data_IF_971709870023
#
_entry.id   IF_971709870023
#
_cell.length_a   1.000
_cell.length_b   1.000
_cell.length_c   1.000
_cell.angle_alpha   90.00
_cell.angle_beta   90.00
_cell.angle_gamma   90.00
#
_symmetry.space_group_name_H-M   'P 1'
#
loop_
_entity.id
_entity.type
_entity.pdbx_description
1 polymer ?
#
# COMPACT_ATOMS: atom_id res chain seq x y z
N UNK A 1 48.98 -48.62 -25.30
CA UNK A 1 47.91 -47.85 -23.96
C UNK A 1 47.86 -46.78 -24.28
N UNK A 2 46.37 -46.16 -25.07
CA UNK A 2 46.02 -45.14 -25.15
C UNK A 2 45.43 -44.38 -24.49
N UNK A 3 45.53 -43.40 -23.79
CA UNK A 3 44.83 -42.67 -22.86
C UNK A 3 44.75 -40.98 -23.61
N UNK A 4 43.58 -40.89 -24.77
CA UNK A 4 42.79 -40.11 -25.08
C UNK A 4 42.48 -39.23 -23.66
N UNK A 5 43.69 -37.57 -23.88
CA UNK A 5 43.20 -36.79 -23.01
C UNK A 5 41.69 -35.64 -23.70
N UNK A 6 40.74 -36.22 -23.40
CA UNK A 6 39.50 -35.46 -23.46
C UNK A 6 39.06 -34.26 -23.12
N UNK A 7 39.39 -32.82 -23.40
CA UNK A 7 39.43 -31.58 -22.94
C UNK A 7 37.77 -31.66 -23.48
N UNK A 8 37.15 -31.17 -22.34
CA UNK A 8 35.62 -30.99 -22.19
C UNK A 8 35.31 -29.59 -22.00
N UNK A 9 35.14 -28.82 -23.14
CA UNK A 9 34.82 -27.67 -23.45
C UNK A 9 33.48 -27.04 -22.54
N UNK A 10 34.45 -26.20 -21.12
CA UNK A 10 32.62 -25.92 -20.66
C UNK A 10 32.77 -24.37 -21.03
N UNK A 11 31.52 -24.25 -21.87
CA UNK A 11 30.96 -23.53 -22.59
C UNK A 11 29.89 -22.81 -20.94
N UNK A 12 30.85 -21.66 -20.57
CA UNK A 12 30.28 -20.78 -19.76
C UNK A 12 29.37 -19.76 -20.65
N UNK A 13 28.57 -19.90 -20.67
CA UNK A 13 27.60 -18.70 -21.46
C UNK A 13 27.22 -18.07 -20.10
N UNK A 14 27.52 -16.81 -20.42
CA UNK A 14 27.37 -15.73 -18.92
C UNK A 14 26.45 -15.00 -19.58
N UNK A 15 25.74 -15.11 -18.83
CA UNK A 15 24.42 -14.32 -19.10
C UNK A 15 24.79 -12.60 -18.40
N UNK A 16 25.03 -12.27 -19.31
CA UNK A 16 25.86 -10.53 -18.68
C UNK A 16 24.96 -9.22 -19.90
N UNK A 17 23.68 -9.43 -20.41
CA UNK A 17 23.30 -8.61 -21.28
C UNK A 17 21.34 -8.70 -20.66
N UNK A 18 21.16 -9.28 -19.82
CA UNK A 18 19.60 -8.85 -19.53
C UNK A 18 18.81 -7.84 -18.27
N UNK A 19 20.18 -7.77 -17.62
CA UNK A 19 20.20 -6.88 -16.48
C UNK A 19 20.36 -4.94 -16.80
N UNK A 20 20.27 -5.14 -16.90
CA UNK A 20 20.24 -3.36 -17.71
C UNK A 20 19.22 -2.74 -18.49
N UNK A 21 18.47 -3.80 -18.78
CA UNK A 21 17.27 -3.21 -19.63
C UNK A 21 15.88 -3.25 -19.02
N UNK A 22 16.04 -4.07 -17.60
CA UNK A 22 14.41 -4.41 -16.80
C UNK A 22 14.36 -3.34 -15.69
N UNK A 23 14.97 -2.47 -15.70
CA UNK A 23 14.72 -1.23 -14.91
C UNK A 23 14.66 0.22 -14.84
N UNK A 24 14.73 0.27 -16.13
CA UNK A 24 14.01 1.72 -17.01
C UNK A 24 12.67 2.09 -17.78
N UNK A 25 12.06 0.67 -17.97
CA UNK A 25 10.82 0.83 -18.34
C UNK A 25 9.22 0.83 -17.57
N UNK A 26 9.95 1.02 -16.38
CA UNK A 26 8.49 1.52 -14.98
C UNK A 26 9.10 2.58 -15.01
N UNK A 27 9.23 3.86 -15.71
CA UNK A 27 8.87 5.35 -15.41
C UNK A 27 7.49 5.76 -15.80
N UNK A 28 6.72 5.18 -15.49
CA UNK A 28 5.14 5.35 -15.62
C UNK A 28 5.04 6.95 -14.40
N UNK A 29 4.98 7.87 -15.03
CA UNK A 29 4.38 9.27 -14.46
C UNK A 29 4.38 9.55 -12.67
N UNK A 30 5.77 9.21 -12.54
CA UNK A 30 5.25 9.67 -10.97
C UNK A 30 4.46 11.06 -10.29
N UNK A 31 3.10 10.50 -10.28
CA UNK A 31 2.82 11.52 -9.69
C UNK A 31 3.33 12.28 -7.99
N UNK A 32 4.04 13.29 -8.19
CA UNK A 32 4.49 13.25 -7.14
C UNK A 32 4.15 13.75 -6.21
N UNK A 33 3.43 12.93 -5.33
CA UNK A 33 3.17 12.94 -3.64
C UNK A 33 3.76 12.96 -3.25
N UNK A 34 4.46 13.69 -2.27
CA UNK A 34 5.02 13.29 -0.78
C UNK A 34 3.86 12.23 -0.18
N UNK A 35 5.06 11.60 0.28
CA UNK A 35 4.41 9.68 1.36
C UNK A 35 4.92 10.39 2.37
N UNK A 36 3.95 10.59 3.49
CA UNK A 36 3.65 11.10 4.78
C UNK A 36 3.90 10.05 5.54
N UNK A 37 3.27 8.78 5.58
CA UNK A 37 2.76 7.56 6.54
C UNK A 37 2.24 6.58 5.33
N UNK A 38 2.26 5.59 5.56
CA UNK A 38 2.54 4.12 4.98
C UNK A 38 2.49 3.00 5.98
N UNK A 39 1.48 2.63 5.82
CA UNK A 39 1.04 1.03 6.15
C UNK A 39 0.88 -0.01 5.29
N UNK A 40 1.12 -1.25 5.36
CA UNK A 40 0.78 -2.26 5.03
C UNK A 40 0.08 -3.28 5.75
N UNK A 41 -1.47 -3.33 5.79
CA UNK A 41 -1.94 -4.32 7.00
C UNK A 41 -2.67 -5.71 6.77
N UNK A 42 -1.24 -6.69 6.07
CA UNK A 42 -1.74 -7.65 5.33
C UNK A 42 -1.27 -8.89 6.63
N UNK A 43 -0.70 -8.58 7.75
CA UNK A 43 -0.11 -9.73 8.67
C UNK A 43 -1.13 -9.41 9.74
N UNK A 44 -2.40 -10.33 9.89
CA UNK A 44 -2.94 -10.34 11.67
C UNK A 44 -2.12 -9.68 13.14
N UNK A 45 -1.00 -9.86 12.83
CA UNK A 45 -0.02 -9.93 13.80
C UNK A 45 0.09 -8.34 14.03
N UNK A 46 -0.05 -7.42 13.33
CA UNK A 46 0.47 -6.05 13.43
C UNK A 46 -0.99 -5.45 14.21
N UNK A 47 -1.80 -6.06 14.82
CA UNK A 47 -3.15 -5.70 15.35
C UNK A 47 -2.81 -6.15 16.89
N UNK A 48 -3.52 -5.34 17.80
CA UNK A 48 -3.48 -5.98 19.13
C UNK A 48 -5.01 -5.34 19.40
N UNK A 49 -5.46 -6.50 20.06
CA UNK A 49 -7.26 -6.71 19.91
C UNK A 49 -8.03 -6.08 19.07
N UNK A 50 -7.31 -6.56 17.71
CA UNK A 50 -8.15 -5.98 16.71
C UNK A 50 -7.50 -4.99 15.62
N UNK A 51 -6.93 -4.06 16.49
CA UNK A 51 -6.77 -2.08 16.15
C UNK A 51 -5.52 -2.47 15.51
N UNK A 52 -5.29 -1.77 14.78
CA UNK A 52 -3.85 -1.35 14.70
C UNK A 52 -3.48 -0.17 15.28
N UNK A 53 -2.15 0.43 15.55
CA UNK A 53 -1.63 1.99 16.53
C UNK A 53 -0.60 1.86 16.15
N UNK A 54 0.03 3.26 15.67
CA UNK A 54 1.24 3.89 15.62
C UNK A 54 1.21 5.48 15.58
N UNK A 55 2.15 5.93 16.09
CA UNK A 55 2.66 7.22 15.87
C UNK A 55 3.56 7.80 15.09
N UNK A 56 3.13 9.42 14.64
CA UNK A 56 4.28 9.54 13.76
C UNK A 56 3.86 11.25 13.76
N UNK A 57 5.27 11.94 13.02
CA UNK A 57 5.65 13.73 13.14
C UNK A 57 4.51 13.82 11.85
N UNK A 58 4.17 14.95 11.70
CA UNK A 58 3.50 15.74 10.39
C UNK A 58 3.56 17.51 10.91
N UNK A 59 3.84 17.75 9.45
CA UNK A 59 4.02 19.35 9.52
C UNK A 59 2.41 19.70 9.44
N UNK A 60 2.13 21.34 9.35
CA UNK A 60 0.85 21.67 8.84
C UNK A 60 0.70 21.58 7.17
N UNK A 61 -0.60 21.32 6.84
CA UNK A 61 -0.69 21.41 5.53
C UNK A 61 -2.32 20.58 5.36
N UNK A 62 -2.36 20.38 4.04
CA UNK A 62 -3.65 19.20 3.58
C UNK A 62 -2.94 18.20 2.75
N UNK A 63 -3.77 17.62 3.34
CA UNK A 63 -3.33 15.71 3.14
C UNK A 63 -4.64 14.86 2.78
N UNK A 64 -4.05 13.95 1.70
CA UNK A 64 -4.96 12.79 1.44
C UNK A 64 -5.03 11.76 1.64
N UNK A 65 -6.22 10.93 2.50
CA UNK A 65 -5.60 9.72 2.30
C UNK A 65 -5.54 8.65 1.17
N UNK A 66 -4.71 7.84 1.14
CA UNK A 66 -4.84 6.94 0.05
C UNK A 66 -4.39 5.24 0.25
N UNK A 67 -5.29 4.72 -0.60
CA UNK A 67 -5.58 3.39 -0.25
C UNK A 67 -5.13 2.31 -1.64
N UNK A 68 -4.28 1.17 -1.20
CA UNK A 68 -3.71 -0.02 -1.94
C UNK A 68 -5.26 -0.92 -1.56
N UNK A 69 -5.52 -1.45 -1.83
CA UNK A 69 -7.29 -2.58 -1.66
C UNK A 69 -7.83 -3.57 -2.94
N UNK A 70 -8.42 -4.50 -2.42
CA UNK A 70 -8.78 -5.48 -3.06
C UNK A 70 -10.32 -5.76 -2.46
N UNK A 71 -11.36 -6.94 -2.73
CA UNK A 71 -12.31 -7.21 -2.74
C UNK A 71 -12.41 -7.91 -1.26
N UNK A 72 -11.25 -8.25 -0.87
CA UNK A 72 -11.15 -9.01 0.55
C UNK A 72 -10.94 -7.92 1.62
N UNK A 73 -10.24 -6.96 1.25
CA UNK A 73 -10.02 -5.39 2.29
C UNK A 73 -11.52 -5.30 3.26
N UNK A 74 -11.26 -5.13 4.60
CA UNK A 74 -12.36 -4.48 5.92
C UNK A 74 -13.53 -3.84 4.48
N UNK A 75 -14.60 -4.37 4.86
CA UNK A 75 -16.11 -3.41 4.44
C UNK A 75 -16.05 -2.27 4.80
N UNK A 76 -15.81 -1.83 6.06
CA UNK A 76 -15.25 -0.98 6.71
C UNK A 76 -14.03 -0.47 7.32
N UNK A 77 -13.08 0.22 7.44
CA UNK A 77 -12.21 0.69 8.05
C UNK A 77 -12.37 1.91 8.60
N UNK A 78 -12.30 1.72 10.04
CA UNK A 78 -12.28 2.82 10.53
C UNK A 78 -10.72 3.61 10.94
N UNK A 79 -10.62 4.81 10.20
CA UNK A 79 -8.97 5.05 10.64
C UNK A 79 -9.18 6.67 11.49
N UNK A 80 -8.79 6.68 12.81
CA UNK A 80 -8.95 7.57 13.83
C UNK A 80 -7.26 8.24 14.13
N UNK A 81 -7.10 9.76 13.82
CA UNK A 81 -6.21 10.48 13.83
C UNK A 81 -5.84 10.93 15.41
N UNK A 82 -5.22 11.38 16.44
CA UNK A 82 -5.06 12.37 17.30
C UNK A 82 -4.38 12.69 17.57
N UNK A 83 -4.05 14.27 17.71
CA UNK A 83 -2.42 15.13 17.75
C UNK A 83 -3.40 15.80 19.18
N UNK A 84 -2.26 16.69 19.27
CA UNK A 84 -2.60 17.71 20.31
C UNK A 84 -4.06 18.79 20.07
N UNK A 85 -3.25 19.48 18.70
CA UNK A 85 -5.01 20.25 18.20
C UNK A 85 -5.59 19.57 17.21
N UNK A 86 -5.19 19.07 16.49
CA UNK A 86 -6.13 17.92 15.60
C UNK A 86 -6.81 16.38 16.35
N UNK A 87 -7.70 16.15 15.61
CA UNK A 87 -8.75 15.03 15.71
C UNK A 87 -9.48 14.72 14.94
N UNK A 88 -9.22 13.55 13.91
CA UNK A 88 -10.13 12.91 12.62
C UNK A 88 -10.12 11.59 13.20
N UNK A 89 -11.55 11.10 12.20
CA UNK A 89 -12.01 9.91 12.22
C UNK A 89 -12.70 9.30 11.61
N UNK A 90 -12.76 8.66 10.67
CA UNK A 90 -13.75 8.55 9.70
C UNK A 90 -14.02 6.67 9.52
N UNK A 91 -15.02 6.36 9.00
CA UNK A 91 -15.10 5.21 8.58
C UNK A 91 -15.61 4.87 6.90
N UNK A 92 -14.02 4.48 6.66
CA UNK A 92 -14.18 4.31 5.15
C UNK A 92 -14.92 3.08 4.77
N UNK A 93 -15.85 3.11 3.66
CA UNK A 93 -16.41 2.12 3.28
C UNK A 93 -16.12 1.23 1.86
N UNK A 94 -15.88 0.10 2.07
CA UNK A 94 -15.44 -0.33 0.36
C UNK A 94 -16.69 -0.57 -0.09
N UNK A 95 -16.64 0.01 -1.73
CA UNK A 95 -17.43 0.12 -2.91
C UNK A 95 -17.06 -0.38 -4.10
N UNK A 96 -17.69 -2.09 -4.11
CA UNK A 96 -17.02 -2.80 -5.15
C UNK A 96 -17.70 -1.71 -6.77
N UNK A 97 -17.16 -1.30 -7.94
CA UNK A 97 -16.80 -0.64 -9.01
C UNK A 97 -17.39 -1.92 -9.97
N UNK A 98 -18.60 -2.34 -10.37
CA UNK A 98 -18.83 -3.22 -11.46
C UNK A 98 -18.04 -2.75 -12.80
N UNK A 99 -17.59 -3.08 -13.91
CA UNK A 99 -17.25 -2.93 -15.40
C UNK A 99 -17.78 -4.65 -16.08
N UNK A 100 -18.58 -3.89 -17.04
CA UNK A 100 -19.03 -5.43 -17.98
C UNK A 100 -18.94 -5.02 -19.35
N UNK A 101 -18.01 -5.52 -19.84
CA UNK A 101 -17.52 -5.91 -21.55
C UNK A 101 -18.38 -6.16 -22.42
N UNK A 102 -19.28 -6.87 -21.75
CA UNK A 102 -20.33 -7.58 -22.62
C UNK A 102 -19.75 -9.41 -22.48
N UNK A 103 -18.73 -9.96 -22.49
CA UNK A 103 -18.34 -10.83 -22.59
C UNK A 103 -17.68 -11.61 -21.35
N UNK A 104 -17.30 -10.38 -20.09
CA UNK A 104 -17.16 -10.73 -18.76
C UNK A 104 -17.51 -9.09 -18.12
N UNK A 105 -17.88 -9.82 -16.50
CA UNK A 105 -17.79 -9.03 -15.72
C UNK A 105 -16.39 -8.66 -14.43
N UNK A 106 -16.30 -7.82 -14.26
CA UNK A 106 -14.70 -7.98 -12.88
C UNK A 106 -14.98 -6.62 -12.15
N UNK A 107 -14.56 -6.09 -11.13
CA UNK A 107 -15.06 -5.51 -10.32
C UNK A 107 -13.93 -4.47 -9.50
N UNK A 108 -13.81 -3.39 -9.58
CA UNK A 108 -12.80 -2.32 -9.19
C UNK A 108 -13.36 -1.92 -7.63
N UNK A 109 -12.11 -1.51 -6.79
CA UNK A 109 -12.27 -0.97 -5.63
C UNK A 109 -12.06 -0.09 -5.25
N UNK A 110 -13.02 0.50 -4.38
CA UNK A 110 -12.19 2.19 -3.41
C UNK A 110 -13.12 2.03 -1.83
N UNK A 111 -12.37 2.92 -1.31
CA UNK A 111 -13.19 3.17 -0.42
C UNK A 111 -13.61 4.91 -0.43
N UNK A 112 -15.01 5.13 -0.04
CA UNK A 112 -15.70 6.25 0.20
C UNK A 112 -15.84 6.80 1.55
N UNK A 113 -15.52 7.74 1.39
CA UNK A 113 -15.36 8.25 2.90
C UNK A 113 -14.55 9.73 2.58
N UNK A 114 -14.53 10.72 3.73
CA UNK A 114 -13.83 11.89 3.84
C UNK A 114 -12.48 11.49 3.78
N UNK A 115 -11.63 11.75 2.87
CA UNK A 115 -9.93 11.28 2.21
C UNK A 115 -9.27 12.30 2.60
N UNK A 116 -9.45 13.87 2.94
CA UNK A 116 -9.27 15.04 2.78
C UNK A 116 -9.08 15.93 4.31
N UNK A 117 -7.63 15.86 4.95
CA UNK A 117 -7.47 16.00 6.15
C UNK A 117 -6.71 17.56 6.07
N UNK A 118 -6.80 18.40 6.79
CA UNK A 118 -6.07 19.63 6.92
C UNK A 118 -5.21 19.87 8.62
N UNK A 119 -4.31 19.36 8.68
CA UNK A 119 -3.73 19.97 10.07
C UNK A 119 -3.35 21.01 10.28
N UNK A 120 -3.32 21.24 11.44
CA UNK A 120 -3.09 23.06 11.37
C UNK A 120 -1.39 23.55 11.51
N UNK A 121 -0.71 22.67 11.84
CA UNK A 121 0.43 22.89 12.47
C UNK A 121 1.23 21.70 13.02
N UNK A 122 2.34 21.59 12.88
CA UNK A 122 3.59 20.59 12.95
C UNK A 122 3.18 19.47 14.91
N UNK A 123 2.55 18.54 14.58
CA UNK A 123 2.25 17.66 15.63
C UNK A 123 2.70 16.21 15.89
N UNK A 124 3.24 15.39 16.76
CA UNK A 124 2.69 13.76 16.51
C UNK A 124 1.33 13.77 16.52
N UNK A 125 1.26 12.50 15.26
CA UNK A 125 -0.53 12.33 15.29
C UNK A 125 0.00 10.55 16.22
N UNK A 126 -1.25 10.17 16.90
CA UNK A 126 -1.42 8.74 16.52
C UNK A 126 -2.08 8.34 15.96
N UNK A 127 -1.98 7.48 15.08
CA UNK A 127 -3.07 6.85 14.20
C UNK A 127 -3.53 5.18 14.92
N UNK A 128 -5.13 5.12 14.56
CA UNK A 128 -5.59 3.80 14.77
C UNK A 128 -6.51 3.51 14.20
N UNK A 129 -6.38 2.15 13.44
CA UNK A 129 -6.97 1.64 12.01
C UNK A 129 -7.70 0.17 13.10
N UNK A 130 -8.87 0.15 12.48
CA UNK A 130 -9.90 -1.04 13.15
C UNK A 130 -10.55 -1.41 11.49
N UNK A 131 -10.11 -2.81 11.39
CA UNK A 131 -10.94 -2.66 9.76
C UNK A 131 -11.79 -4.01 10.45
N UNK A 132 -13.07 -3.92 11.66
CA UNK A 132 -14.01 -3.82 11.90
C UNK A 132 -14.37 -5.76 12.12
N UNK A 133 -13.13 -6.40 12.50
CA UNK A 133 -12.56 -7.59 12.69
C UNK A 133 -12.11 -8.27 11.19
N UNK A 134 -11.85 -7.84 10.34
CA UNK A 134 -11.62 -8.26 9.30
C UNK A 134 -9.97 -8.05 9.15
N UNK A 135 -9.24 -8.54 9.81
CA UNK A 135 -7.76 -8.89 10.10
C UNK A 135 -6.67 -9.33 8.34
N UNK A 136 -7.83 -9.96 8.28
CA UNK A 136 -6.96 -10.88 6.91
C UNK A 136 -7.10 -9.83 5.78
N UNK A 137 -8.06 -9.40 5.85
CA UNK A 137 -8.27 -8.40 4.27
C UNK A 137 -7.00 -7.35 4.42
N UNK A 138 -6.49 -7.86 3.04
CA UNK A 138 -5.57 -6.76 2.92
C UNK A 138 -5.47 -5.75 2.48
N UNK A 139 -5.38 -4.36 3.05
CA UNK A 139 -5.04 -3.33 3.06
C UNK A 139 -4.10 -2.48 3.06
N UNK A 140 -3.61 -1.29 2.02
CA UNK A 140 -1.98 -0.27 2.70
C UNK A 140 -2.87 0.96 2.49
N UNK A 141 -2.55 1.84 3.95
CA UNK A 141 -3.00 2.86 4.14
C UNK A 141 -1.72 3.88 3.92
N UNK A 142 -1.73 5.21 2.83
CA UNK A 142 -1.22 5.62 2.54
C UNK A 142 -1.74 7.21 3.36
N UNK A 143 -0.56 8.28 3.97
CA UNK A 143 -1.05 9.24 4.32
C UNK A 143 -0.05 10.84 3.41
N UNK A 144 -0.50 11.16 1.92
CA UNK A 144 -0.08 11.76 0.92
C UNK A 144 -0.08 13.25 1.06
N UNK A 145 0.65 14.00 0.71
CA UNK A 145 0.57 15.52 0.44
C UNK A 145 0.88 15.89 -0.82
#
# INVERSE_FOLDING_TARGET
MKKKLTIVVMVVITIAAVAAIGSSMFSGTKNQYEEIYHVMLADPKLYHDGIFSDAFTVKGGTYQFRFVLNGDSPEVLTVTLKGKSFSFSEDFKLEGIPHDTGISKYYTWKYNGQDTINIPEEQELQISINPQGNVLGPVSVYLVK
#
